data_IF_831530162983
#
_entry.id   IF_831530162983
#
_cell.length_a   1.000
_cell.length_b   1.000
_cell.length_c   1.000
_cell.angle_alpha   90.00
_cell.angle_beta   90.00
_cell.angle_gamma   90.00
#
_symmetry.space_group_name_H-M   'P 1'
#
loop_
_entity.id
_entity.type
_entity.pdbx_description
1 polymer ?
#
# COMPACT_ATOMS: atom_id res chain seq x y z
N UNK A 1 14.23 7.44 -5.15
CA UNK A 1 13.43 6.01 -5.70
C UNK A 1 12.54 5.30 -4.07
N UNK A 2 11.39 5.94 -4.74
CA UNK A 2 10.72 4.56 -3.38
C UNK A 2 10.75 3.40 -3.33
N UNK A 3 10.97 2.76 -2.54
CA UNK A 3 11.16 1.79 -2.15
C UNK A 3 9.56 0.75 -2.64
N UNK A 4 9.76 -0.55 -2.95
CA UNK A 4 8.46 -1.21 -3.37
C UNK A 4 7.94 -1.91 -2.28
N UNK A 5 6.85 -1.47 -2.20
CA UNK A 5 5.58 -1.29 -0.99
C UNK A 5 4.83 -2.36 -1.08
N UNK A 6 4.69 -3.26 -2.36
CA UNK A 6 3.95 -4.03 -2.80
C UNK A 6 4.59 -4.89 -3.59
N UNK A 7 3.99 -6.23 -3.11
CA UNK A 7 4.60 -7.34 -4.06
C UNK A 7 4.05 -7.59 -5.15
N UNK A 8 4.51 -7.31 -5.99
CA UNK A 8 4.26 -7.14 -8.06
C UNK A 8 3.50 -8.61 -8.05
N UNK A 9 4.11 -9.83 -8.31
CA UNK A 9 3.48 -10.98 -8.30
C UNK A 9 2.41 -11.12 -7.66
N UNK A 10 2.42 -10.97 -5.97
CA UNK A 10 0.94 -11.07 -5.42
C UNK A 10 -0.33 -10.08 -6.04
N UNK A 11 0.38 -8.76 -6.65
CA UNK A 11 -1.47 -8.34 -6.90
C UNK A 11 -1.50 -8.67 -8.29
N UNK A 12 -0.12 -8.89 -8.96
CA UNK A 12 -0.91 -9.83 -10.35
C UNK A 12 -1.65 -10.95 -10.07
N UNK A 13 -1.27 -11.91 -9.54
CA UNK A 13 -1.91 -12.87 -9.48
C UNK A 13 -3.44 -12.41 -9.01
N UNK A 14 -3.60 -11.46 -7.98
CA UNK A 14 -4.94 -11.12 -7.52
C UNK A 14 -5.84 -10.44 -8.69
N UNK A 15 -5.02 -9.34 -9.33
CA UNK A 15 -5.77 -8.64 -10.51
C UNK A 15 -6.14 -9.71 -11.49
N UNK A 16 -5.41 -11.17 -11.63
CA UNK A 16 -5.42 -11.89 -12.92
C UNK A 16 -6.94 -13.04 -12.39
N UNK A 17 -7.15 -12.86 -11.22
CA UNK A 17 -8.45 -13.73 -10.50
C UNK A 17 -9.81 -12.85 -11.04
N UNK A 18 -9.50 -11.55 -10.76
CA UNK A 18 -10.64 -10.83 -11.48
C UNK A 18 -10.74 -10.92 -12.79
N UNK A 19 -9.84 -11.91 -13.96
CA UNK A 19 -10.06 -11.58 -15.16
C UNK A 19 -9.29 -10.63 -16.05
N UNK A 20 -8.29 -9.69 -15.26
CA UNK A 20 -8.06 -8.59 -15.78
C UNK A 20 -6.12 -8.45 -15.82
N UNK A 21 -5.67 -8.03 -16.39
CA UNK A 21 -4.64 -7.66 -16.61
C UNK A 21 -3.85 -6.43 -15.42
N UNK A 22 -2.36 -6.81 -15.19
CA UNK A 22 -1.88 -5.79 -14.53
C UNK A 22 -0.88 -4.60 -15.36
N UNK A 23 -1.18 -3.95 -15.31
CA UNK A 23 -0.02 -3.04 -16.31
C UNK A 23 0.99 -2.47 -15.22
N UNK A 24 2.35 -2.29 -16.01
CA UNK A 24 3.33 -1.56 -14.95
C UNK A 24 3.14 -0.56 -14.49
N UNK A 25 2.67 0.64 -14.92
CA UNK A 25 2.59 1.89 -14.13
C UNK A 25 1.69 1.66 -13.04
N UNK A 26 0.28 0.73 -13.31
CA UNK A 26 -0.38 0.24 -12.46
C UNK A 26 0.42 -0.12 -10.99
N UNK A 27 1.16 -0.75 -11.19
CA UNK A 27 2.40 -1.44 -9.77
C UNK A 27 2.62 -0.09 -9.43
N UNK A 28 3.53 0.90 -10.03
CA UNK A 28 3.78 1.96 -9.34
C UNK A 28 2.96 3.19 -8.71
N UNK A 29 1.81 3.08 -9.70
CA UNK A 29 0.63 3.55 -8.92
C UNK A 29 0.11 3.24 -7.54
N UNK A 30 0.11 1.95 -7.39
CA UNK A 30 -0.70 1.40 -6.35
C UNK A 30 0.70 1.60 -5.22
N UNK A 31 1.62 1.45 -5.49
CA UNK A 31 3.14 1.58 -4.41
C UNK A 31 2.89 3.07 -3.82
N UNK A 32 2.73 4.03 -4.67
CA UNK A 32 2.49 5.08 -4.40
C UNK A 32 1.38 5.84 -3.30
N UNK A 33 -0.31 4.53 -3.96
CA UNK A 33 -0.84 4.56 -2.92
C UNK A 33 -0.91 4.08 -1.85
N UNK A 34 -0.10 2.82 -1.55
CA UNK A 34 0.29 1.99 -0.24
C UNK A 34 0.42 3.06 0.55
N UNK A 35 2.19 3.78 -0.03
CA UNK A 35 2.53 4.83 0.80
C UNK A 35 2.02 5.59 1.42
N UNK A 36 0.73 6.58 0.91
CA UNK A 36 0.10 7.33 1.38
C UNK A 36 -0.86 6.60 2.14
N UNK A 37 -0.98 5.57 2.10
CA UNK A 37 -2.20 5.41 3.26
C UNK A 37 -1.42 5.25 4.76
N UNK A 38 0.23 4.38 4.47
CA UNK A 38 0.80 4.39 5.13
C UNK A 38 1.00 5.97 6.15
N UNK A 39 1.56 6.70 5.31
CA UNK A 39 1.99 8.08 5.86
C UNK A 39 1.16 8.40 6.92
N UNK A 40 -0.08 8.35 6.33
CA UNK A 40 -1.22 9.04 7.33
C UNK A 40 -2.07 8.23 8.13
N UNK A 41 -1.59 6.58 8.28
CA UNK A 41 -1.38 5.71 9.76
C UNK A 41 -0.48 6.22 10.60
N UNK A 42 0.83 6.54 10.14
CA UNK A 42 1.72 6.84 10.50
C UNK A 42 1.94 8.34 11.38
N UNK A 43 0.82 8.92 10.95
CA UNK A 43 0.46 10.58 11.50
C UNK A 43 -0.72 10.33 12.52
N UNK A 44 -1.68 9.40 12.68
CA UNK A 44 -2.30 9.11 13.63
C UNK A 44 -2.43 8.39 14.71
N UNK A 45 -1.03 7.27 14.22
CA UNK A 45 -0.50 6.92 15.41
C UNK A 45 0.36 7.70 16.59
N UNK A 46 1.21 8.64 15.78
CA UNK A 46 1.89 9.87 16.14
C UNK A 46 0.92 10.44 17.45
N UNK A 47 -0.34 10.80 16.56
CA UNK A 47 -1.50 11.82 17.10
C UNK A 47 -1.67 11.19 18.24
N UNK A 48 -2.03 9.91 18.34
CA UNK A 48 -2.72 8.88 19.68
C UNK A 48 -1.49 8.12 20.39
N UNK A 49 -0.35 8.94 20.54
CA UNK A 49 1.00 8.78 21.09
C UNK A 49 1.50 7.42 21.39
N UNK A 50 1.27 6.79 19.74
CA UNK A 50 1.53 5.02 20.36
C UNK A 50 2.07 4.63 19.31
N UNK A 51 3.15 3.74 19.20
CA UNK A 51 4.42 3.57 18.95
C UNK A 51 4.07 2.26 17.99
N UNK A 52 3.33 1.99 17.67
CA UNK A 52 2.77 1.08 16.95
C UNK A 52 1.33 1.30 15.68
N UNK A 53 2.03 1.27 14.89
CA UNK A 53 0.36 1.45 13.64
C UNK A 53 -0.65 0.24 13.94
N UNK A 54 -1.29 0.20 14.08
CA UNK A 54 -2.87 -0.38 14.19
C UNK A 54 -3.88 -0.24 13.14
N UNK A 55 -5.14 -1.41 13.00
CA UNK A 55 -5.93 -1.43 12.27
C UNK A 55 -6.70 0.12 11.85
N UNK A 56 -6.88 0.68 13.39
CA UNK A 56 -7.61 2.01 13.71
C UNK A 56 -6.89 2.95 12.91
N UNK A 57 -6.05 3.13 13.24
CA UNK A 57 -4.54 3.94 12.28
C UNK A 57 -4.96 4.16 10.85
N UNK A 58 -4.80 2.83 10.41
CA UNK A 58 -5.38 2.97 8.76
C UNK A 58 -6.70 3.39 8.03
#
# INVERSE_FOLDING_TARGET
MAEMLVVKSKVKDYVAKKKLRLGGDAVEALNREVARVIDRAVERAKEDRKGTVKSRHV
#
